data_IF_352006179244
#
_entry.id   IF_352006179244
#
_cell.length_a   1.000
_cell.length_b   1.000
_cell.length_c   1.000
_cell.angle_alpha   90.00
_cell.angle_beta   90.00
_cell.angle_gamma   90.00
#
_symmetry.space_group_name_H-M   'P 1'
#
loop_
_entity.id
_entity.type
_entity.pdbx_description
1 polymer ?
#
# COMPACT_ATOMS: atom_id res chain seq x y z
N UNK A 1 3.84 -29.66 9.71
CA UNK A 1 3.74 -28.44 8.72
C UNK A 1 2.88 -27.29 9.28
N UNK A 2 4.30 -26.36 8.53
CA UNK A 2 3.98 -24.86 9.08
C UNK A 2 3.10 -24.10 8.61
N UNK A 3 1.62 -23.48 9.54
CA UNK A 3 0.51 -22.95 8.69
C UNK A 3 1.40 -21.56 8.59
N UNK A 4 1.12 -20.73 7.44
CA UNK A 4 1.69 -19.93 7.18
C UNK A 4 0.78 -18.70 7.19
N UNK A 5 1.01 -17.57 8.03
CA UNK A 5 -0.02 -16.39 8.16
C UNK A 5 -0.27 -15.75 7.16
N UNK A 6 -1.44 -15.22 6.71
CA UNK A 6 -1.90 -14.54 5.49
C UNK A 6 -1.53 -13.30 6.21
N UNK A 7 -1.26 -11.84 5.22
CA UNK A 7 -1.24 -10.71 5.69
C UNK A 7 -2.42 -9.61 5.45
N UNK A 8 -3.57 -9.95 5.23
CA UNK A 8 -4.62 -9.68 4.91
C UNK A 8 -5.33 -8.37 6.09
N UNK A 9 -5.53 -8.91 7.68
CA UNK A 9 -5.28 -8.11 8.56
C UNK A 9 -4.27 -7.30 8.79
N UNK A 10 -3.15 -7.46 8.88
CA UNK A 10 -2.08 -6.68 8.79
C UNK A 10 -1.97 -5.34 7.73
N UNK A 11 -2.21 -5.83 6.27
CA UNK A 11 -2.61 -4.58 4.99
C UNK A 11 -4.01 -3.79 5.35
N UNK A 12 -5.05 -4.36 5.77
CA UNK A 12 -6.74 -3.99 6.27
C UNK A 12 -6.33 -2.86 7.35
N UNK A 13 -5.63 -3.18 8.37
CA UNK A 13 -4.60 -1.78 9.33
C UNK A 13 -4.13 -0.91 8.92
N UNK A 14 -3.01 -1.44 8.24
CA UNK A 14 -2.76 0.05 7.19
C UNK A 14 -3.48 0.94 6.77
N UNK A 15 -4.49 0.39 5.81
CA UNK A 15 -5.21 1.49 5.39
C UNK A 15 -6.35 1.92 6.57
N UNK A 16 -6.10 1.24 7.58
CA UNK A 16 -7.28 2.28 8.76
C UNK A 16 -8.56 1.42 8.42
N UNK A 17 -9.32 0.39 7.71
CA UNK A 17 -10.67 0.17 7.27
C UNK A 17 -10.84 -1.08 8.31
N UNK A 18 -12.12 -0.98 8.43
CA UNK A 18 -12.92 -1.93 9.04
C UNK A 18 -12.93 -3.35 8.17
N UNK A 19 -13.69 -4.53 8.96
CA UNK A 19 -13.46 -5.71 8.30
C UNK A 19 -14.88 -5.60 6.98
N UNK A 20 -15.76 -4.61 7.36
CA UNK A 20 -17.08 -4.30 6.66
C UNK A 20 -17.09 -3.59 5.21
N UNK A 21 -15.66 -2.85 5.32
CA UNK A 21 -15.55 -1.82 4.55
C UNK A 21 -14.47 -2.68 3.14
N UNK A 22 -13.73 -3.41 3.58
CA UNK A 22 -12.48 -4.40 2.82
C UNK A 22 -13.54 -5.46 2.24
N UNK A 23 -14.80 -6.13 3.15
CA UNK A 23 -16.06 -7.35 2.73
C UNK A 23 -16.28 -6.31 1.42
N UNK A 24 -17.01 -5.13 1.59
CA UNK A 24 -17.45 -4.42 0.51
C UNK A 24 -16.89 -4.20 -1.07
N UNK A 25 -15.81 -3.93 -0.77
CA UNK A 25 -14.74 -3.86 -2.06
C UNK A 25 -14.52 -4.98 -2.76
N UNK A 26 -14.41 -5.97 -1.71
CA UNK A 26 -13.95 -7.74 -2.46
C UNK A 26 -15.23 -8.09 -2.69
N UNK A 27 -16.30 -7.99 -2.41
CA UNK A 27 -17.71 -8.82 -2.58
C UNK A 27 -17.85 -10.12 -2.23
N UNK A 28 -17.66 -9.86 -0.76
CA UNK A 28 -18.02 -10.74 -0.17
C UNK A 28 -18.51 -10.14 1.88
N UNK A 29 -18.64 -11.30 2.55
CA UNK A 29 -19.42 -10.52 4.16
C UNK A 29 -17.95 -10.51 5.07
N UNK A 30 -17.95 -9.59 5.61
CA UNK A 30 -17.47 -9.26 6.72
C UNK A 30 -17.14 -9.90 7.81
N UNK A 31 -17.97 -11.21 7.83
CA UNK A 31 -17.95 -12.30 8.69
C UNK A 31 -17.13 -13.24 7.74
N UNK A 32 -16.75 -13.12 6.37
CA UNK A 32 -15.73 -14.11 5.57
C UNK A 32 -14.60 -13.59 5.81
N UNK A 33 -14.24 -11.88 5.59
CA UNK A 33 -12.88 -11.87 5.54
C UNK A 33 -12.17 -11.66 7.19
N UNK A 34 -13.34 -11.30 8.23
CA UNK A 34 -12.70 -12.17 9.69
C UNK A 34 -11.88 -12.91 9.97
N UNK A 35 -12.88 -14.39 9.10
CA UNK A 35 -12.72 -16.21 9.10
C UNK A 35 -11.36 -16.08 7.94
N UNK A 36 -11.24 -15.63 7.17
CA UNK A 36 -10.02 -15.16 6.67
C UNK A 36 -8.47 -14.54 7.43
N UNK A 37 -8.69 -13.84 8.01
CA UNK A 37 -7.68 -12.82 8.73
C UNK A 37 -7.36 -13.63 10.01
N UNK A 38 -8.26 -14.78 10.34
CA UNK A 38 -8.21 -15.80 11.59
C UNK A 38 -7.14 -17.16 10.93
N UNK A 39 -7.44 -17.54 9.43
CA UNK A 39 -7.33 -18.52 8.54
C UNK A 39 -8.33 -19.64 9.06
N UNK A 40 -9.21 -19.46 9.80
CA UNK A 40 -10.30 -20.28 9.98
C UNK A 40 -11.08 -20.65 8.61
N UNK A 41 -10.86 -20.06 7.58
CA UNK A 41 -11.66 -20.40 6.18
C UNK A 41 -10.62 -19.85 5.19
N UNK A 42 -9.98 -20.97 3.81
CA UNK A 42 -9.05 -19.97 3.08
C UNK A 42 -10.37 -19.36 2.28
N UNK A 43 -9.31 -17.99 1.16
CA UNK A 43 -10.49 -17.67 0.32
C UNK A 43 -9.99 -18.70 -0.91
N UNK A 44 -11.00 -18.24 -1.70
CA UNK A 44 -11.00 -19.33 -3.09
C UNK A 44 -9.83 -18.19 -4.22
N UNK A 45 -9.35 -18.88 -5.56
CA UNK A 45 -8.64 -17.81 -5.48
C UNK A 45 -9.15 -17.11 -6.14
N UNK A 46 -10.16 -16.46 -6.87
CA UNK A 46 -10.88 -15.20 -7.47
C UNK A 46 -11.37 -14.51 -6.18
N UNK A 47 -11.18 -14.74 -4.86
CA UNK A 47 -11.36 -13.94 -3.74
C UNK A 47 -9.87 -13.45 -3.43
N UNK A 48 -8.51 -14.51 -3.48
CA UNK A 48 -7.46 -14.18 -2.90
C UNK A 48 -7.00 -12.84 -4.59
N UNK A 49 -7.49 -12.87 -5.58
CA UNK A 49 -7.09 -12.03 -6.50
C UNK A 49 -7.73 -10.74 -6.38
N UNK A 50 -8.85 -10.49 -5.44
CA UNK A 50 -9.76 -9.31 -5.52
C UNK A 50 -8.27 -8.56 -4.30
N UNK A 51 -8.56 -9.07 -3.39
CA UNK A 51 -7.70 -8.87 -2.42
C UNK A 51 -6.68 -8.52 -2.84
N UNK A 52 -5.38 -9.27 -3.51
CA UNK A 52 -4.39 -8.67 -3.57
C UNK A 52 -4.36 -7.57 -4.51
N UNK A 53 -5.41 -7.62 -5.82
CA UNK A 53 -6.25 -6.14 -6.80
C UNK A 53 -6.11 -4.90 -5.58
N UNK A 54 -7.26 -5.59 -4.76
CA UNK A 54 -7.50 -3.78 -3.61
C UNK A 54 -6.22 -3.59 -3.05
N UNK A 55 -5.62 -4.24 -2.67
CA UNK A 55 -4.16 -3.75 -1.78
C UNK A 55 -3.11 -3.54 -2.71
N UNK A 56 -3.03 -3.59 -3.82
CA UNK A 56 -2.37 -3.66 -5.09
C UNK A 56 -0.71 -4.51 -4.75
N UNK A 57 -0.72 -6.01 -4.23
CA UNK A 57 0.58 -6.58 -3.87
C UNK A 57 0.31 -7.55 -4.74
N UNK A 58 1.11 -8.68 -4.33
CA UNK A 58 1.12 -9.86 -5.59
C UNK A 58 0.17 -11.06 -4.22
N UNK A 59 -0.49 -12.18 -5.30
CA UNK A 59 -1.05 -12.96 -4.67
C UNK A 59 -0.60 -13.41 -3.42
N UNK A 60 0.70 -14.16 -3.99
CA UNK A 60 1.93 -15.10 -2.65
C UNK A 60 2.21 -14.44 -1.54
N UNK A 61 2.84 -12.72 -1.89
CA UNK A 61 2.98 -11.70 -0.49
C UNK A 61 1.66 -11.83 -0.18
N UNK A 62 0.34 -11.44 -0.32
CA UNK A 62 -1.10 -11.63 0.26
C UNK A 62 -0.92 -12.76 1.30
N UNK A 63 -0.77 -13.85 0.74
CA UNK A 63 -0.96 -15.57 1.42
C UNK A 63 0.50 -15.64 2.46
N UNK A 64 1.29 -14.73 2.50
CA UNK A 64 2.27 -14.97 3.13
C UNK A 64 3.77 -16.22 2.74
N UNK A 65 3.27 -16.20 1.33
CA UNK A 65 4.35 -17.52 0.82
C UNK A 65 5.43 -16.21 0.12
N UNK A 66 5.61 -15.51 -0.19
CA UNK A 66 6.53 -14.30 -0.79
C UNK A 66 7.05 -13.63 0.81
N UNK A 67 8.20 -13.52 0.80
CA UNK A 67 8.69 -12.21 1.77
C UNK A 67 8.82 -10.67 1.20
N UNK A 68 9.38 -10.75 0.32
CA UNK A 68 9.34 -9.87 -0.89
C UNK A 68 7.97 -9.15 -1.34
N UNK A 69 7.67 -7.77 -1.27
CA UNK A 69 6.74 -7.22 -2.47
C UNK A 69 6.89 -7.27 -3.77
N UNK A 70 6.57 -8.46 -4.18
CA UNK A 70 6.95 -8.38 -5.70
C UNK A 70 5.75 -7.32 -6.33
N UNK A 71 5.94 -5.77 -6.52
CA UNK A 71 4.91 -5.27 -6.67
C UNK A 71 4.76 -5.49 -8.10
N UNK A 72 3.75 -5.67 -9.02
CA UNK A 72 3.59 -6.06 -10.36
C UNK A 72 3.18 -5.01 -10.47
N UNK A 73 3.73 -3.46 -10.50
CA UNK A 73 3.18 -2.45 -10.80
C UNK A 73 3.88 -2.18 -12.16
N UNK A 74 2.95 -2.24 -13.46
CA UNK A 74 3.08 -2.15 -14.70
C UNK A 74 4.45 -0.69 -14.51
N UNK A 75 4.78 -0.24 -15.70
CA UNK A 75 6.22 0.66 -15.79
C UNK A 75 5.59 1.89 -15.52
N UNK A 76 3.59 1.45 -16.54
CA UNK A 76 2.65 2.93 -16.99
C UNK A 76 2.48 3.31 -15.28
N UNK A 77 1.91 2.47 -14.56
CA UNK A 77 1.33 2.81 -13.21
C UNK A 77 2.51 3.18 -12.04
N UNK A 78 3.42 3.00 -12.23
CA UNK A 78 4.81 3.63 -11.81
C UNK A 78 5.32 4.62 -11.68
N UNK A 79 5.11 5.27 -13.45
CA UNK A 79 5.09 6.11 -13.88
C UNK A 79 4.15 7.68 -13.91
N UNK A 80 2.74 6.95 -13.13
CA UNK A 80 1.57 7.78 -13.09
C UNK A 80 1.95 8.08 -11.41
N UNK A 81 2.07 7.21 -10.23
CA UNK A 81 2.61 7.61 -9.14
C UNK A 81 3.84 8.32 -9.14
N UNK A 82 4.44 8.81 -9.98
CA UNK A 82 6.04 9.19 -9.57
C UNK A 82 5.19 11.04 -9.93
N UNK A 83 4.60 10.97 -11.01
CA UNK A 83 3.94 12.27 -11.77
C UNK A 83 3.40 12.84 -10.42
N UNK A 84 2.53 11.99 -10.17
CA UNK A 84 1.59 12.10 -8.75
C UNK A 84 1.83 12.77 -7.84
N UNK A 85 3.26 12.10 -7.17
CA UNK A 85 4.43 12.62 -5.99
C UNK A 85 5.13 14.08 -6.59
N UNK A 86 5.17 14.43 -7.94
CA UNK A 86 6.42 15.29 -8.35
C UNK A 86 5.35 16.98 -8.32
N UNK A 87 4.08 16.91 -9.03
CA UNK A 87 2.69 17.41 -8.87
C UNK A 87 2.62 18.14 -7.17
N UNK A 88 2.38 16.90 -6.27
CA UNK A 88 2.49 17.53 -4.98
C UNK A 88 3.54 18.19 -4.45
N UNK A 89 4.02 17.60 -5.02
CA UNK A 89 5.84 18.50 -4.35
C UNK A 89 6.02 20.09 -5.12
N UNK A 90 5.57 19.95 -6.81
CA UNK A 90 5.61 20.87 -6.83
C UNK A 90 3.77 22.32 -6.45
N UNK A 91 3.35 21.87 -5.54
CA UNK A 91 2.33 22.50 -5.33
C UNK A 91 2.12 22.89 -3.82
N UNK A 92 3.20 22.05 -3.03
CA UNK A 92 3.80 22.32 -1.34
C UNK A 92 4.71 23.19 -1.93
N UNK A 93 5.81 23.48 -2.45
CA UNK A 93 6.61 24.71 -3.29
C UNK A 93 5.67 25.83 -3.42
N UNK A 94 4.83 25.68 -4.39
CA UNK A 94 4.32 27.33 -4.84
C UNK A 94 3.57 28.01 -3.08
N UNK A 95 3.08 27.09 -2.67
CA UNK A 95 2.27 27.36 -0.99
C UNK A 95 3.23 28.43 -0.60
N UNK A 96 4.78 27.79 -0.37
CA UNK A 96 5.63 28.13 0.55
C UNK A 96 5.99 29.31 -0.46
N UNK A 97 6.33 29.58 -1.70
CA UNK A 97 6.64 31.14 -2.50
C UNK A 97 5.64 31.83 -2.20
N UNK A 98 4.33 31.70 -1.92
CA UNK A 98 2.87 32.49 -1.75
C UNK A 98 3.08 33.35 -0.61
N UNK A 99 3.97 33.01 0.39
CA UNK A 99 4.16 33.53 1.92
C UNK A 99 2.84 33.55 2.12
N UNK A 100 1.73 32.63 2.39
CA UNK A 100 0.47 32.51 3.21
C UNK A 100 0.76 31.36 4.19
N UNK A 101 2.05 30.83 4.21
CA UNK A 101 1.64 29.55 5.49
C UNK A 101 3.66 29.68 6.21
N UNK A 102 3.51 29.70 7.52
CA UNK A 102 4.75 29.69 8.14
C UNK A 102 6.38 28.79 7.73
N UNK A 103 7.34 29.15 7.11
CA UNK A 103 8.44 28.16 6.59
C UNK A 103 8.25 27.02 7.17
N UNK A 104 8.07 26.83 8.48
CA UNK A 104 8.28 25.63 9.54
C UNK A 104 7.14 24.52 9.15
N UNK A 105 5.67 24.65 8.75
CA UNK A 105 4.91 24.30 8.50
C UNK A 105 5.13 23.43 7.12
N UNK A 106 5.48 24.26 5.76
CA UNK A 106 5.79 23.88 4.43
C UNK A 106 6.65 23.39 4.77
N UNK A 107 8.19 23.24 5.13
CA UNK A 107 9.24 22.42 5.51
C UNK A 107 8.85 21.23 6.47
N UNK A 108 7.88 21.22 7.06
CA UNK A 108 7.33 19.63 7.84
C UNK A 108 6.87 18.98 7.19
N UNK A 109 5.80 19.46 6.48
CA UNK A 109 5.25 18.92 5.40
C UNK A 109 6.33 18.43 4.04
N UNK A 110 6.67 18.96 3.79
CA UNK A 110 8.08 18.85 2.55
C UNK A 110 8.60 17.52 3.10
N UNK A 111 9.29 17.48 4.40
CA UNK A 111 9.96 16.68 4.76
C UNK A 111 9.58 15.67 5.07
N UNK A 112 8.55 15.28 4.59
CA UNK A 112 7.46 14.19 5.31
C UNK A 112 7.17 13.28 4.29
N UNK A 113 6.75 14.32 3.01
CA UNK A 113 6.73 13.31 1.84
C UNK A 113 8.20 13.41 1.01
N UNK A 114 9.32 13.87 1.44
CA UNK A 114 10.40 13.64 0.94
C UNK A 114 11.01 12.34 1.55
N UNK A 115 11.14 12.14 2.96
CA UNK A 115 11.62 11.28 3.01
C UNK A 115 10.47 9.52 3.50
N UNK A 116 9.49 10.03 2.85
CA UNK A 116 8.38 8.75 2.07
C UNK A 116 8.56 8.43 1.44
N UNK A 117 9.09 9.37 -0.13
CA UNK A 117 9.64 8.87 -1.31
C UNK A 117 11.03 8.37 -1.02
N UNK A 118 11.91 8.50 0.04
CA UNK A 118 13.31 8.06 0.11
C UNK A 118 13.12 6.68 0.57
N UNK A 119 11.92 6.51 1.49
CA UNK A 119 11.93 5.60 1.91
C UNK A 119 11.34 4.33 1.01
N UNK A 120 10.38 4.46 -0.22
CA UNK A 120 10.26 4.15 -1.19
C UNK A 120 11.37 3.56 -2.47
N UNK A 121 12.12 4.76 -2.60
CA UNK A 121 13.43 4.51 -3.14
C UNK A 121 14.49 3.51 -2.77
N UNK A 122 14.27 3.53 -1.51
CA UNK A 122 15.18 2.79 -0.52
C UNK A 122 14.86 1.14 -1.00
N UNK A 123 13.71 0.90 -0.91
CA UNK A 123 12.98 -0.73 -1.17
C UNK A 123 13.04 -0.77 -2.61
N UNK A 124 13.06 -0.13 -3.64
CA UNK A 124 12.98 -0.22 -5.08
C UNK A 124 15.05 -0.64 -5.24
N UNK A 125 15.70 0.21 -4.60
CA UNK A 125 17.47 -0.61 -4.83
C UNK A 125 18.00 -1.35 -4.18
N UNK A 126 17.52 -1.81 -3.02
CA UNK A 126 17.59 -3.35 -2.39
C UNK A 126 16.91 -3.76 -3.13
N UNK A 127 16.26 -4.25 -4.18
CA UNK A 127 15.43 -4.97 -4.55
C UNK A 127 16.40 -5.13 -5.70
N UNK A 128 16.56 -4.30 -6.45
CA UNK A 128 17.62 -4.64 -7.73
C UNK A 128 19.55 -5.10 -7.62
N UNK A 129 19.95 -4.65 -6.27
CA UNK A 129 21.00 -5.13 -6.35
C UNK A 129 20.86 -6.95 -5.97
N UNK A 130 20.07 -7.25 -5.66
CA UNK A 130 19.84 -8.80 -5.01
C UNK A 130 19.24 -10.06 -6.39
#
# INVERSE_FOLDING_TARGET
>A
MYKLINRIKELRAEKNISQAQLAVAVGVTADAIGKYERSDREPKLKIWQKLADYFGVSVGYLQGIEDKYTGVMTDSERQVRCNKIKENMAKTLRRAWAEDEPWEEVYADFKRQWNLLELEFQKITQDMER
#
